data_IF_851236626990
#
_entry.id   IF_851236626990
#
_cell.length_a   1.000
_cell.length_b   1.000
_cell.length_c   1.000
_cell.angle_alpha   90.00
_cell.angle_beta   90.00
_cell.angle_gamma   90.00
#
_symmetry.space_group_name_H-M   'P 1'
#
loop_
_entity.id
_entity.type
_entity.pdbx_description
1 polymer ?
#
# COMPACT_ATOMS: atom_id res chain seq x y z
N UNK A 1 -9.82 -17.65 -0.70
CA UNK A 1 -10.40 -16.41 -0.16
C UNK A 1 -9.70 -15.59 -1.67
N UNK A 2 -10.12 -15.35 -2.66
CA UNK A 2 -9.70 -14.07 -3.32
C UNK A 2 -8.63 -12.77 -3.14
N UNK A 3 -7.57 -12.74 -3.29
CA UNK A 3 -6.58 -11.72 -3.46
C UNK A 3 -6.96 -10.46 -3.69
N UNK A 4 -7.45 -9.58 -3.39
CA UNK A 4 -7.68 -7.94 -4.55
C UNK A 4 -6.73 -7.05 -4.21
N UNK A 5 -5.98 -6.65 -5.23
CA UNK A 5 -4.91 -5.92 -4.88
C UNK A 5 -5.38 -4.69 -4.62
N UNK A 6 -4.64 -3.83 -3.25
CA UNK A 6 -4.81 -2.56 -3.08
C UNK A 6 -4.76 -1.21 -3.90
N UNK A 7 -4.47 -1.70 -5.39
CA UNK A 7 -4.47 -0.67 -6.04
C UNK A 7 -6.13 -0.24 -6.73
N UNK A 8 -6.79 0.60 -6.35
CA UNK A 8 -7.84 1.27 -7.03
C UNK A 8 -8.35 1.34 -8.18
N UNK A 9 -7.38 2.05 -8.93
CA UNK A 9 -7.83 2.59 -10.41
C UNK A 9 -7.58 2.32 -11.49
N UNK A 10 -7.01 0.39 -10.92
CA UNK A 10 -7.29 -0.33 -12.09
C UNK A 10 -8.72 -1.08 -11.84
N UNK A 11 -9.47 -0.62 -11.16
CA UNK A 11 -10.83 -1.48 -10.83
C UNK A 11 -11.89 -0.57 -11.36
N UNK A 12 -12.91 -1.21 -11.62
CA UNK A 12 -14.43 -1.22 -11.84
C UNK A 12 -15.29 -1.77 -10.56
N UNK A 13 -16.11 -0.73 -10.16
CA UNK A 13 -16.59 -0.46 -8.98
C UNK A 13 -18.53 0.06 -9.41
N UNK A 14 -19.44 -1.13 -8.82
CA UNK A 14 -20.83 -0.87 -9.09
C UNK A 14 -21.23 0.90 -8.24
N UNK A 15 -22.09 1.69 -9.13
CA UNK A 15 -21.78 2.85 -8.61
C UNK A 15 -22.88 2.88 -7.23
N UNK A 16 -23.69 2.01 -7.34
CA UNK A 16 -24.31 2.02 -6.16
C UNK A 16 -23.93 1.57 -4.68
N UNK A 17 -23.11 0.66 -4.85
CA UNK A 17 -22.04 0.61 -3.98
C UNK A 17 -20.98 1.33 -3.03
N UNK A 18 -20.36 2.15 -4.43
CA UNK A 18 -19.80 3.18 -3.88
C UNK A 18 -20.65 4.24 -3.05
N UNK A 19 -22.26 4.82 -3.47
CA UNK A 19 -22.58 5.43 -2.87
C UNK A 19 -23.00 5.16 -1.60
N UNK A 20 -23.51 3.73 -1.39
CA UNK A 20 -24.03 2.91 -0.09
C UNK A 20 -22.67 3.32 0.91
N UNK A 21 -20.95 3.46 0.82
CA UNK A 21 -20.44 3.26 1.13
C UNK A 21 -19.69 4.98 1.53
N UNK A 22 -19.37 5.26 3.36
CA UNK A 22 -18.63 6.55 3.54
C UNK A 22 -17.68 6.23 3.14
N UNK A 23 -17.30 6.70 2.45
CA UNK A 23 -15.95 6.51 1.75
C UNK A 23 -15.37 7.59 2.19
N UNK A 24 -13.78 7.99 3.00
CA UNK A 24 -13.62 9.20 3.58
C UNK A 24 -12.30 9.29 2.61
N UNK A 25 -12.38 9.65 1.83
CA UNK A 25 -10.56 10.35 1.29
C UNK A 25 -10.14 11.22 2.04
N UNK A 26 -9.09 11.42 3.05
CA UNK A 26 -8.39 12.35 3.78
C UNK A 26 -8.34 13.28 2.78
N UNK A 27 -8.48 14.56 3.38
CA UNK A 27 -7.95 15.94 2.25
C UNK A 27 -6.25 16.26 2.83
N UNK A 28 -6.22 16.38 1.81
CA UNK A 28 -4.39 17.33 2.28
C UNK A 28 -3.16 16.42 2.40
N UNK A 29 -3.67 14.89 2.91
CA UNK A 29 -2.42 14.11 2.27
C UNK A 29 -2.46 13.13 1.32
N UNK A 30 -1.28 12.64 1.00
CA UNK A 30 -0.86 11.32 0.43
C UNK A 30 -1.45 10.02 1.05
N UNK A 31 -1.30 9.02 -0.38
CA UNK A 31 -1.76 7.91 0.64
C UNK A 31 -3.19 7.76 1.04
N UNK A 32 -4.31 8.55 0.43
CA UNK A 32 -5.56 8.56 0.49
C UNK A 32 -6.20 7.24 0.23
N UNK A 33 -5.75 6.75 -1.22
CA UNK A 33 -6.27 5.56 -2.24
C UNK A 33 -6.11 4.21 -0.80
N UNK A 34 -5.10 3.99 -0.18
CA UNK A 34 -4.82 3.17 0.86
C UNK A 34 -6.10 3.12 1.96
N UNK A 35 -6.80 4.14 2.40
CA UNK A 35 -7.83 4.03 3.28
C UNK A 35 -9.07 3.48 2.61
N UNK A 36 -9.30 4.02 1.03
CA UNK A 36 -10.60 3.73 0.63
C UNK A 36 -10.89 2.14 0.27
N UNK A 37 -9.52 1.56 0.08
CA UNK A 37 -9.29 0.25 0.33
C UNK A 37 -10.07 -1.04 0.88
N UNK A 38 -9.79 -0.10 2.39
CA UNK A 38 -10.62 -0.84 3.36
C UNK A 38 -12.37 -0.66 3.03
N UNK A 39 -12.97 0.10 2.72
CA UNK A 39 -14.37 0.36 2.20
C UNK A 39 -14.63 -0.47 0.77
N UNK A 40 -13.92 -0.60 0.00
CA UNK A 40 -13.82 -1.56 -1.16
C UNK A 40 -13.63 -2.52 -0.62
N UNK A 41 -12.97 -3.44 -0.01
CA UNK A 41 -13.23 -5.22 0.53
C UNK A 41 -14.24 -5.50 1.66
N UNK A 42 -15.30 -4.48 1.37
CA UNK A 42 -16.21 -4.89 2.10
C UNK A 42 -17.32 -5.47 0.99
N UNK A 43 -16.69 -5.15 -0.54
CA UNK A 43 -17.99 -5.87 -1.67
C UNK A 43 -18.30 -7.42 -1.07
N UNK A 44 -19.40 -7.69 -1.25
CA UNK A 44 -19.70 -9.19 -1.28
C UNK A 44 -18.85 -10.15 -2.47
N UNK A 45 -18.45 -9.82 -3.41
CA UNK A 45 -18.10 -10.45 -4.76
C UNK A 45 -17.05 -9.38 -5.34
N UNK A 46 -16.02 -10.07 -5.84
CA UNK A 46 -14.65 -9.56 -6.68
C UNK A 46 -15.22 -10.58 -7.53
N UNK A 47 -14.42 -9.98 -9.03
CA UNK A 47 -14.14 -10.54 -10.49
C UNK A 47 -13.02 -10.29 -10.92
N UNK A 48 -12.04 -10.60 -11.18
CA UNK A 48 -10.91 -10.81 -12.18
C UNK A 48 -11.11 -11.10 -13.58
N UNK A 49 -10.64 -10.33 -14.66
CA UNK A 49 -10.54 -10.34 -15.72
C UNK A 49 -9.11 -10.09 -15.65
N UNK A 50 -8.65 -11.64 -16.21
CA UNK A 50 -6.73 -12.08 -16.55
C UNK A 50 -6.57 -11.05 -17.34
N UNK A 51 -6.76 -10.24 -17.92
CA UNK A 51 -6.39 -9.55 -19.24
C UNK A 51 -5.69 -8.22 -18.88
N UNK A 52 -4.23 -7.48 -19.10
CA UNK A 52 -3.91 -6.10 -19.04
C UNK A 52 -4.77 -5.32 -20.31
N UNK A 53 -5.50 -4.57 -19.24
CA UNK A 53 -6.30 -3.55 -20.56
C UNK A 53 -6.09 -2.03 -19.72
N UNK A 54 -5.17 -1.76 -18.31
CA UNK A 54 -4.92 -0.89 -18.02
C UNK A 54 -3.47 -0.46 -18.23
N UNK A 55 -2.60 -0.07 -18.31
CA UNK A 55 -1.00 0.94 -18.08
C UNK A 55 -0.66 1.63 -17.39
N UNK A 56 0.27 2.06 -16.23
CA UNK A 56 0.27 2.91 -15.99
C UNK A 56 1.50 3.52 -16.09
N UNK A 57 1.11 4.80 -16.47
CA UNK A 57 1.99 5.61 -17.41
C UNK A 57 3.02 6.42 -16.09
N UNK A 58 4.34 5.85 -16.39
CA UNK A 58 5.48 6.35 -15.12
C UNK A 58 5.78 7.61 -16.18
N UNK A 59 6.45 8.55 -16.00
CA UNK A 59 7.10 9.76 -15.93
C UNK A 59 8.13 10.73 -15.05
N UNK A 60 9.22 11.33 -16.30
CA UNK A 60 10.20 11.76 -14.78
C UNK A 60 9.52 12.92 -14.37
N UNK A 61 9.99 12.70 -13.02
CA UNK A 61 9.85 13.91 -11.93
C UNK A 61 8.15 13.38 -11.49
N UNK A 62 7.93 11.98 -11.67
CA UNK A 62 6.88 11.84 -10.64
C UNK A 62 6.89 11.61 -9.33
N UNK A 63 5.69 12.11 -8.53
CA UNK A 63 6.35 12.13 -7.34
C UNK A 63 6.45 10.65 -6.33
N UNK A 64 6.44 9.83 -6.83
CA UNK A 64 6.24 8.24 -5.95
C UNK A 64 7.89 8.23 -6.74
N UNK A 65 9.18 8.87 -7.49
CA UNK A 65 9.90 8.83 -8.02
C UNK A 65 11.21 9.86 -6.95
N UNK A 66 10.40 10.23 -6.17
CA UNK A 66 11.10 11.72 -5.64
C UNK A 66 11.60 11.28 -4.15
N UNK A 67 12.60 10.27 -3.71
CA UNK A 67 12.96 9.38 -2.97
C UNK A 67 13.34 11.11 -1.96
N UNK A 68 13.22 12.05 -2.22
CA UNK A 68 13.79 13.02 -0.74
C UNK A 68 12.56 13.85 -0.33
N UNK A 69 11.05 13.38 -0.96
CA UNK A 69 9.72 13.94 -0.77
C UNK A 69 9.54 13.98 0.79
N UNK A 70 9.27 14.91 1.54
CA UNK A 70 8.57 14.80 3.01
C UNK A 70 6.73 14.19 2.71
N UNK A 71 6.37 14.47 2.24
CA UNK A 71 4.62 13.72 1.89
C UNK A 71 4.86 12.19 2.04
N UNK A 72 6.43 11.65 1.59
CA UNK A 72 6.02 9.92 1.52
C UNK A 72 6.07 9.83 3.41
N UNK A 73 6.42 10.43 4.26
CA UNK A 73 6.15 10.07 5.46
C UNK A 73 4.53 10.43 5.89
N UNK A 74 3.37 10.62 4.82
CA UNK A 74 2.09 10.50 5.48
C UNK A 74 1.61 9.06 5.09
N UNK A 75 2.22 8.56 4.47
CA UNK A 75 2.20 6.63 5.07
C UNK A 75 1.79 6.20 6.28
N UNK A 76 2.54 6.79 7.22
CA UNK A 76 2.75 6.58 8.50
C UNK A 76 1.40 6.70 8.76
N UNK A 77 1.19 7.50 9.42
CA UNK A 77 -0.40 8.07 10.09
C UNK A 77 -1.88 7.17 9.37
N UNK A 78 -1.31 6.76 7.90
CA UNK A 78 -2.29 6.38 6.88
C UNK A 78 -2.21 4.43 7.74
N UNK A 79 -1.11 4.07 7.75
CA UNK A 79 -1.18 2.90 8.02
C UNK A 79 -1.24 1.91 9.48
N UNK A 80 -1.19 3.51 10.11
CA UNK A 80 -1.26 3.18 11.83
C UNK A 80 -2.80 3.18 11.70
N UNK A 81 -3.68 4.65 11.41
CA UNK A 81 -5.33 3.58 10.82
C UNK A 81 -5.79 2.52 10.38
N UNK A 82 -5.20 2.32 9.58
CA UNK A 82 -5.26 1.13 8.59
C UNK A 82 -5.26 -0.44 10.01
N UNK A 83 -3.90 -0.44 10.67
CA UNK A 83 -4.23 -1.25 11.48
C UNK A 83 -4.60 -1.58 12.88
N UNK A 84 -5.78 -0.15 12.98
CA UNK A 84 -6.83 -0.36 13.87
C UNK A 84 -7.87 -0.62 13.65
N UNK A 85 -8.42 -0.67 12.73
CA UNK A 85 -9.03 -1.36 11.50
C UNK A 85 -9.08 -2.79 11.08
N UNK A 86 -8.21 -3.13 10.81
CA UNK A 86 -7.63 -4.26 10.56
C UNK A 86 -7.99 -5.26 11.74
N UNK A 87 -7.55 -5.10 13.15
CA UNK A 87 -8.01 -5.67 14.11
C UNK A 87 -9.49 -6.23 14.56
N UNK A 88 -10.52 -5.65 13.88
CA UNK A 88 -11.64 -5.81 13.73
C UNK A 88 -12.22 -6.61 12.20
N UNK A 89 -11.24 -6.41 11.33
CA UNK A 89 -11.50 -6.95 10.11
C UNK A 89 -10.39 -7.71 9.83
N UNK A 90 -11.30 -9.26 9.55
CA UNK A 90 -10.09 -10.47 9.20
C UNK A 90 -9.22 -9.67 7.50
N UNK A 91 -10.38 -9.60 6.41
CA UNK A 91 -10.13 -9.73 5.46
C UNK A 91 -8.99 -8.52 5.40
N UNK A 92 -8.97 -7.09 5.89
CA UNK A 92 -8.31 -6.58 5.89
C UNK A 92 -7.01 -6.63 6.73
N UNK A 93 -6.95 -7.25 7.37
CA UNK A 93 -5.89 -7.66 8.25
C UNK A 93 -5.08 -8.40 7.24
N UNK A 94 -5.18 -9.22 6.78
CA UNK A 94 -4.58 -9.91 5.62
C UNK A 94 -4.32 -9.13 4.07
N UNK A 95 -4.99 -8.02 3.90
CA UNK A 95 -4.31 -7.00 2.50
C UNK A 95 -3.37 -6.27 3.57
N UNK A 96 -3.60 -6.04 5.13
CA UNK A 96 -2.53 -5.01 5.71
C UNK A 96 -1.31 -5.57 5.63
N UNK A 97 -0.91 -7.19 5.94
CA UNK A 97 0.20 -7.75 5.82
C UNK A 97 0.86 -7.55 4.03
N UNK A 98 0.24 -7.60 3.25
CA UNK A 98 0.49 -7.43 2.01
C UNK A 98 1.04 -5.71 1.71
N UNK A 99 -0.05 -4.85 1.91
CA UNK A 99 0.41 -3.23 2.13
C UNK A 99 1.43 -2.84 2.82
N UNK A 100 1.72 -3.93 4.27
CA UNK A 100 3.06 -3.49 4.50
C UNK A 100 4.67 -4.18 4.07
N UNK A 101 3.90 -5.29 3.90
CA UNK A 101 5.23 -5.93 2.87
C UNK A 101 5.78 -5.45 1.70
N UNK A 102 4.78 -5.01 0.80
CA UNK A 102 4.91 -3.82 -0.30
C UNK A 102 5.67 -2.31 0.04
N UNK A 103 5.51 -1.79 1.10
CA UNK A 103 6.04 -0.71 1.69
C UNK A 103 7.33 -0.95 2.20
N UNK A 104 7.57 -2.21 3.30
CA UNK A 104 8.50 -2.76 3.28
C UNK A 104 9.97 -3.46 1.99
N UNK A 105 9.49 -3.74 1.14
CA UNK A 105 10.31 -3.72 -0.04
C UNK A 105 10.33 -2.44 -1.01
N UNK A 106 9.35 -1.65 -1.20
CA UNK A 106 10.54 -0.51 -1.55
C UNK A 106 11.39 0.20 -1.29
N UNK A 107 10.95 0.36 -0.10
CA UNK A 107 12.45 0.90 1.31
C UNK A 107 13.09 -0.15 0.72
N UNK A 108 13.54 -1.24 1.26
CA UNK A 108 14.52 -1.67 1.15
C UNK A 108 15.26 -1.95 -0.25
N UNK A 109 14.62 -1.59 -1.67
CA UNK A 109 15.13 -1.56 -3.17
C UNK A 109 15.61 -0.04 -3.09
N UNK A 110 15.32 0.83 -2.20
CA UNK A 110 15.77 2.42 -2.08
C UNK A 110 17.39 2.43 -1.14
N UNK A 111 17.43 1.42 -0.65
CA UNK A 111 18.83 1.05 -0.04
C UNK A 111 19.66 0.79 -0.29
N UNK A 112 19.33 0.00 -1.67
CA UNK A 112 20.21 -0.60 -2.36
C UNK A 112 20.58 0.64 -3.48
N UNK A 113 20.10 1.32 -3.69
CA UNK A 113 20.20 2.33 -4.39
C UNK A 113 20.49 4.09 -4.08
N UNK A 114 20.43 4.01 -2.64
CA UNK A 114 20.67 5.52 -2.06
C UNK A 114 22.17 5.08 -0.79
N UNK A 115 23.39 4.67 -1.66
CA UNK A 115 24.72 4.41 -0.67
C UNK A 115 25.26 5.68 -0.25
N UNK A 116 24.53 7.18 -0.92
CA UNK A 116 25.16 8.40 -0.79
C UNK A 116 24.14 9.53 -0.70
N UNK A 117 23.13 10.07 0.46
CA UNK A 117 22.56 11.08 0.83
C UNK A 117 22.33 10.64 2.37
N UNK A 118 22.66 11.73 2.84
CA UNK A 118 22.34 11.55 4.73
C UNK A 118 21.09 11.38 5.34
N UNK A 119 19.97 12.82 4.55
CA UNK A 119 18.94 13.07 4.32
C UNK A 119 17.75 12.30 4.47
N UNK A 120 17.67 11.33 3.03
CA UNK A 120 16.88 9.80 2.85
C UNK A 120 17.30 8.91 4.06
N UNK A 121 18.52 8.58 4.57
CA UNK A 121 18.83 7.86 6.24
C UNK A 121 18.20 8.11 6.82
N UNK A 122 18.17 9.88 7.29
CA UNK A 122 16.97 9.82 8.74
C UNK A 122 15.56 9.40 8.29
N UNK A 123 15.06 10.53 7.22
CA UNK A 123 13.85 10.03 7.43
C UNK A 123 13.39 8.21 6.96
N UNK A 124 14.43 7.56 6.19
CA UNK A 124 14.15 6.39 6.40
C UNK A 124 14.28 4.98 8.30
N UNK A 125 15.25 5.94 8.82
CA UNK A 125 15.79 5.40 9.93
C UNK A 125 13.98 5.87 10.63
N UNK A 126 13.30 6.96 10.77
CA UNK A 126 12.29 7.36 11.17
C UNK A 126 10.83 6.49 10.66
N UNK A 127 10.87 5.91 9.70
CA UNK A 127 10.27 5.24 9.40
C UNK A 127 10.37 3.93 9.77
N UNK A 128 11.48 3.15 10.00
CA UNK A 128 11.81 1.64 9.76
C UNK A 128 11.63 1.91 11.28
N UNK A 129 12.01 2.51 12.51
CA UNK A 129 11.77 2.67 13.77
C UNK A 129 10.09 2.72 14.42
N UNK A 130 9.10 3.27 13.44
CA UNK A 130 7.44 3.67 13.26
C UNK A 130 6.81 2.59 12.93
N UNK A 131 7.51 1.43 12.23
CA UNK A 131 6.97 0.31 11.93
C UNK A 131 6.75 -1.48 12.79
N UNK A 132 6.11 -2.14 13.33
CA UNK A 132 6.67 -2.86 14.24
C UNK A 132 7.90 -3.78 13.20
N UNK A 133 8.63 -4.75 14.51
CA UNK A 133 9.41 -5.07 14.00
C UNK A 133 8.67 -6.60 13.47
N UNK A 134 8.06 -6.77 13.59
CA UNK A 134 7.13 -8.13 13.00
C UNK A 134 6.49 -8.00 11.37
N UNK A 135 6.35 -6.95 10.99
CA UNK A 135 6.21 -6.80 9.66
C UNK A 135 7.94 -7.36 9.07
N UNK A 136 8.31 -7.17 9.46
CA UNK A 136 9.73 -7.20 8.54
C UNK A 136 10.03 -8.92 8.84
N UNK A 137 9.24 -9.61 9.32
CA UNK A 137 9.47 -11.09 9.11
C UNK A 137 8.04 -12.05 8.15
N UNK A 138 7.45 -11.06 8.34
CA UNK A 138 6.13 -11.12 6.72
C UNK A 138 6.45 -11.24 5.99
N UNK A 139 7.28 -10.22 5.07
CA UNK A 139 7.72 -9.45 4.38
C UNK A 139 8.99 -10.90 3.72
N UNK A 140 9.67 -11.12 4.83
CA UNK A 140 10.38 -12.14 4.29
C UNK A 140 9.70 -13.79 3.98
N UNK A 141 8.97 -13.63 4.53
CA UNK A 141 7.92 -14.93 4.02
C UNK A 141 7.08 -14.87 2.77
N UNK A 142 6.99 -13.83 2.37
CA UNK A 142 6.07 -13.48 1.16
C UNK A 142 7.47 -14.13 0.07
N UNK A 143 8.55 -13.38 0.46
CA UNK A 143 10.00 -13.58 -0.68
C UNK A 143 9.83 -14.98 -1.21
N UNK A 144 9.64 -16.18 -0.45
CA UNK A 144 10.19 -17.52 -0.43
C UNK A 144 8.67 -18.13 -0.73
N UNK A 145 7.54 -17.67 -0.98
CA UNK A 145 6.37 -17.89 -1.61
C UNK A 145 5.90 -17.63 -3.10
N UNK A 146 5.63 -18.29 -3.94
CA UNK A 146 5.31 -18.19 -5.64
C UNK A 146 5.05 -16.67 -5.82
N UNK A 147 4.65 -15.75 -5.36
CA UNK A 147 3.72 -15.09 -5.63
C UNK A 147 4.90 -13.44 -5.76
N UNK A 148 5.73 -14.06 -5.78
CA UNK A 148 7.07 -13.04 -6.67
C UNK A 148 6.79 -12.74 -7.90
N UNK A 149 5.97 -13.30 -8.59
CA UNK A 149 5.96 -13.03 -10.44
C UNK A 149 4.84 -12.36 -10.35
N UNK A 150 3.91 -11.43 -9.98
CA UNK A 150 2.85 -10.65 -9.81
C UNK A 150 3.72 -9.18 -9.85
N UNK A 151 4.84 -9.04 -9.69
CA UNK A 151 4.84 -7.37 -9.41
C UNK A 151 5.32 -7.04 -10.46
#
# INVERSE_FOLDING_TARGET
>A
MQLVSSKLTSKLYLRDFLLNLDLPFPEGGYYEDLIAVYYVLKAKSFYEIPKVYYYYRQRKGSIIHQINNPKQLDVIPVIRQLRQLAQKDEKLAIEMEIIEARFYYSLKYVKNMCAGTTNAQILRLEMIKSYPQEVFQTAALLKNSALATMV
#
